data_IF_804589477163
#
_entry.id   IF_804589477163
#
_cell.length_a   1.000
_cell.length_b   1.000
_cell.length_c   1.000
_cell.angle_alpha   90.00
_cell.angle_beta   90.00
_cell.angle_gamma   90.00
#
_symmetry.space_group_name_H-M   'P 1'
#
loop_
_entity.id
_entity.type
_entity.pdbx_description
1 polymer ?
#
# COMPACT_ATOMS: atom_id res chain seq x y z
N UNK A 1 39.17 10.79 4.32
CA UNK A 1 39.21 9.01 5.03
C UNK A 1 37.92 8.88 5.32
N UNK A 2 36.84 9.10 4.24
CA UNK A 2 35.04 8.70 5.37
C UNK A 2 35.65 7.22 5.44
N UNK A 3 35.37 7.44 6.47
CA UNK A 3 34.47 5.81 7.17
C UNK A 3 33.84 5.66 6.86
N UNK A 4 33.68 4.40 6.35
CA UNK A 4 32.38 3.69 5.96
C UNK A 4 31.03 3.60 7.74
N UNK A 5 30.51 4.29 7.68
CA UNK A 5 29.44 4.30 8.89
C UNK A 5 28.77 2.64 8.73
N UNK A 6 29.07 1.61 9.02
CA UNK A 6 28.24 0.62 9.63
C UNK A 6 26.77 0.69 8.85
N UNK A 7 26.37 0.25 7.63
CA UNK A 7 24.92 0.34 7.09
C UNK A 7 23.78 0.51 8.34
N UNK A 8 23.00 1.06 8.23
CA UNK A 8 22.04 1.39 8.94
C UNK A 8 20.76 -0.29 8.98
N UNK A 9 20.15 -0.48 9.75
CA UNK A 9 19.55 -1.55 9.64
C UNK A 9 18.05 -1.32 9.82
N UNK A 10 17.09 -1.40 8.84
CA UNK A 10 16.10 -1.36 8.31
C UNK A 10 14.99 -2.11 8.51
N UNK A 11 14.03 -2.23 9.69
CA UNK A 11 12.86 -2.80 9.47
C UNK A 11 11.71 -2.32 9.38
N UNK A 12 11.67 -3.33 8.34
CA UNK A 12 10.15 -3.13 7.49
C UNK A 12 8.80 -3.99 8.10
N UNK A 13 8.04 -3.08 8.79
CA UNK A 13 6.42 -4.01 9.38
C UNK A 13 5.72 -3.57 7.79
N UNK A 14 5.33 -5.38 7.76
CA UNK A 14 4.20 -5.44 6.74
C UNK A 14 4.81 -5.91 5.39
N UNK A 15 5.65 -6.87 5.47
CA UNK A 15 6.67 -7.14 4.05
C UNK A 15 5.95 -7.56 3.00
N UNK A 16 5.01 -8.49 3.42
CA UNK A 16 4.28 -8.90 2.43
C UNK A 16 2.99 -7.89 1.63
N UNK A 17 2.62 -7.15 2.00
CA UNK A 17 1.61 -5.86 1.77
C UNK A 17 2.21 -5.22 0.68
N UNK A 18 1.22 -4.77 -0.31
CA UNK A 18 2.02 -3.96 -1.70
C UNK A 18 3.20 -3.29 -1.38
N UNK A 19 2.76 -2.14 -0.30
CA UNK A 19 3.91 -1.37 -0.01
C UNK A 19 4.96 -1.95 0.71
N UNK A 20 5.00 -2.66 1.93
CA UNK A 20 5.78 -3.44 2.46
C UNK A 20 6.87 -4.41 0.88
N UNK A 21 5.91 -4.78 0.26
CA UNK A 21 6.43 -5.56 -0.82
C UNK A 21 7.85 -4.75 -1.17
N UNK A 22 7.30 -3.41 -1.93
CA UNK A 22 7.99 -2.81 -2.99
C UNK A 22 9.11 -2.20 -2.08
N UNK A 23 9.01 -1.99 -0.75
CA UNK A 23 9.84 -1.35 -0.18
C UNK A 23 10.90 -2.08 0.58
N UNK A 24 10.64 -3.38 0.47
CA UNK A 24 11.63 -4.72 0.63
C UNK A 24 12.22 -4.79 -1.12
N UNK A 25 11.55 -4.67 -1.75
CA UNK A 25 12.22 -5.21 -3.34
C UNK A 25 13.10 -3.80 -3.05
N UNK A 26 12.59 -2.70 -3.14
CA UNK A 26 13.66 -1.62 -3.44
C UNK A 26 14.82 -1.33 -2.91
N UNK A 27 14.65 -1.82 -1.40
CA UNK A 27 15.63 -1.53 -0.46
C UNK A 27 17.12 -2.72 -0.72
N UNK A 28 16.33 -3.78 -1.28
CA UNK A 28 17.34 -5.04 -1.00
C UNK A 28 18.33 -4.84 -2.27
N UNK A 29 19.68 -5.07 -1.41
CA UNK A 29 20.73 -4.86 -2.14
C UNK A 29 20.88 -3.47 -2.40
N UNK A 30 20.79 -2.63 -1.98
CA UNK A 30 21.53 -1.27 -1.25
C UNK A 30 22.29 -1.38 -0.03
N UNK A 31 23.51 -1.32 -0.76
CA UNK A 31 24.58 -1.42 0.38
C UNK A 31 24.46 -0.33 1.71
N UNK A 32 23.81 0.99 1.53
CA UNK A 32 23.35 1.61 2.44
C UNK A 32 22.83 0.73 3.72
N UNK A 33 21.91 -0.02 3.23
CA UNK A 33 20.46 -0.38 3.94
C UNK A 33 21.20 -2.26 4.37
N UNK A 34 21.23 -2.75 5.82
CA UNK A 34 20.60 -3.96 6.25
C UNK A 34 19.24 -4.10 6.22
N UNK A 35 18.44 -5.29 6.06
CA UNK A 35 17.16 -5.06 5.94
C UNK A 35 16.64 -6.73 7.09
N UNK A 36 15.72 -5.70 7.60
CA UNK A 36 15.26 -6.78 8.70
C UNK A 36 12.92 -6.81 8.08
N UNK A 37 12.68 -7.53 8.82
CA UNK A 37 11.41 -7.63 7.89
C UNK A 37 10.53 -8.14 9.00
N UNK A 38 9.34 -8.18 9.42
CA UNK A 38 8.41 -8.52 10.67
C UNK A 38 6.59 -8.68 9.88
N UNK A 39 6.59 -9.83 10.41
CA UNK A 39 5.12 -10.50 10.01
C UNK A 39 4.70 -11.31 10.44
N UNK A 40 3.31 -11.73 10.62
CA UNK A 40 2.68 -13.22 11.23
C UNK A 40 2.85 -14.02 10.50
N UNK A 41 3.00 -13.75 8.89
CA UNK A 41 3.56 -14.78 8.10
C UNK A 41 4.76 -15.54 8.45
N UNK A 42 5.61 -16.59 8.78
CA UNK A 42 6.96 -17.01 8.16
C UNK A 42 7.88 -16.60 7.41
N UNK A 43 9.32 -17.05 7.41
CA UNK A 43 9.94 -16.35 6.35
C UNK A 43 9.76 -17.46 5.41
N UNK A 44 9.59 -17.05 3.93
CA UNK A 44 9.38 -18.20 3.05
C UNK A 44 10.84 -18.81 2.58
N UNK A 45 10.58 -19.85 2.37
CA UNK A 45 11.53 -21.00 2.05
C UNK A 45 12.66 -20.23 1.02
N UNK A 46 13.47 -20.23 1.14
CA UNK A 46 14.89 -19.73 -0.42
C UNK A 46 15.24 -18.35 0.32
N UNK A 47 14.36 -17.50 0.92
CA UNK A 47 14.66 -16.39 1.21
C UNK A 47 16.22 -16.17 1.58
N UNK A 48 17.15 -15.80 0.59
CA UNK A 48 18.39 -15.30 0.41
C UNK A 48 19.05 -14.98 2.05
N UNK A 49 19.43 -15.25 2.52
CA UNK A 49 20.10 -15.02 4.12
C UNK A 49 20.53 -13.51 4.14
N UNK A 50 20.21 -12.67 3.57
CA UNK A 50 20.40 -10.68 3.31
C UNK A 50 19.29 -10.52 3.61
N UNK A 51 18.04 -10.77 4.35
CA UNK A 51 17.27 -10.15 5.29
C UNK A 51 16.80 -11.19 6.42
N UNK A 52 17.01 -10.35 7.37
CA UNK A 52 16.48 -10.98 8.39
C UNK A 52 15.00 -10.96 8.70
N UNK A 53 14.24 -12.48 8.83
CA UNK A 53 12.99 -12.23 8.77
C UNK A 53 12.11 -12.47 10.14
N UNK A 54 11.65 -11.81 10.86
CA UNK A 54 10.95 -12.28 12.31
C UNK A 54 9.58 -12.52 12.51
N UNK A 55 8.81 -13.72 12.91
CA UNK A 55 7.51 -13.97 12.66
C UNK A 55 7.17 -13.64 14.14
N UNK A 56 5.84 -12.60 14.00
CA UNK A 56 5.56 -12.25 15.12
C UNK A 56 4.36 -11.26 14.79
N UNK A 57 3.35 -11.88 15.91
CA UNK A 57 2.22 -10.81 15.93
C UNK A 57 2.05 -10.02 16.69
N UNK A 58 1.65 -8.57 16.24
CA UNK A 58 2.33 -7.45 16.44
C UNK A 58 1.19 -7.17 17.57
N UNK A 59 0.18 -7.77 17.50
CA UNK A 59 -1.00 -7.75 18.62
C UNK A 59 -0.91 -7.86 20.02
N UNK A 60 -0.18 -9.54 19.85
CA UNK A 60 0.53 -10.13 21.25
C UNK A 60 1.49 -9.54 21.66
N UNK A 61 1.34 -8.83 22.53
CA UNK A 61 2.86 -8.41 23.39
C UNK A 61 3.84 -9.43 24.28
N UNK A 62 3.07 -10.03 24.44
CA UNK A 62 3.62 -11.33 24.97
C UNK A 62 5.04 -12.15 24.49
N UNK A 63 4.80 -11.76 22.59
CA UNK A 63 5.35 -12.40 21.61
C UNK A 63 6.34 -11.38 21.15
N UNK A 64 6.17 -10.26 21.13
CA UNK A 64 6.71 -9.34 20.31
C UNK A 64 7.97 -9.20 21.39
N UNK A 65 8.24 -8.99 22.26
CA UNK A 65 9.11 -8.36 23.69
C UNK A 65 10.15 -9.71 23.11
N UNK A 66 9.95 -11.27 23.04
CA UNK A 66 10.84 -12.45 22.23
C UNK A 66 10.95 -12.06 21.17
N UNK A 67 10.77 -11.69 20.69
CA UNK A 67 10.80 -11.93 18.93
C UNK A 67 12.01 -10.90 18.62
N UNK A 68 11.91 -10.03 19.18
CA UNK A 68 12.54 -8.61 19.06
C UNK A 68 13.87 -8.51 19.53
N UNK A 69 14.01 -9.31 20.20
CA UNK A 69 16.16 -9.54 21.04
C UNK A 69 16.71 -9.39 19.84
N UNK A 70 16.55 -10.03 18.66
CA UNK A 70 17.59 -10.40 17.53
C UNK A 70 17.28 -8.85 17.17
N UNK A 71 16.99 -7.65 17.36
CA UNK A 71 16.47 -6.59 16.33
C UNK A 71 17.13 -5.75 17.15
N UNK A 72 17.65 -5.41 18.28
CA UNK A 72 18.46 -4.76 19.23
C UNK A 72 19.71 -3.91 18.25
N UNK A 73 19.92 -3.65 16.81
CA UNK A 73 20.54 -3.63 16.13
C UNK A 73 19.88 -2.49 15.15
N UNK A 74 18.64 -2.47 15.06
CA UNK A 74 17.41 -1.82 13.86
C UNK A 74 17.94 0.09 14.80
N UNK A 75 17.73 0.22 13.73
CA UNK A 75 18.13 2.16 13.52
C UNK A 75 16.85 3.11 13.14
N UNK A 76 16.46 2.03 11.60
CA UNK A 76 15.33 2.59 11.12
C UNK A 76 14.15 1.83 11.19
N UNK A 77 12.93 2.36 10.60
CA UNK A 77 11.17 1.25 10.93
C UNK A 77 10.79 2.02 9.62
N UNK A 78 10.12 1.17 8.82
CA UNK A 78 9.05 1.19 7.93
C UNK A 78 7.81 0.57 8.21
N UNK A 79 6.73 1.27 8.57
CA UNK A 79 5.89 1.18 9.45
C UNK A 79 4.80 0.77 8.15
N UNK A 80 4.24 -0.39 7.44
CA UNK A 80 3.51 -0.46 6.49
C UNK A 80 2.57 -1.40 7.10
N UNK A 81 2.22 -1.71 8.02
CA UNK A 81 1.68 -2.69 9.11
C UNK A 81 0.10 -2.16 8.78
N UNK A 82 -0.83 -3.36 8.52
CA UNK A 82 -2.26 -2.94 8.47
C UNK A 82 -3.17 -4.48 8.93
N UNK A 83 -4.15 -3.94 9.51
CA UNK A 83 -5.25 -5.33 10.13
C UNK A 83 -6.32 -4.27 9.45
N UNK A 84 -6.94 -5.61 8.72
CA UNK A 84 -9.09 -4.53 8.56
C UNK A 84 -9.86 -5.59 10.05
N UNK A 85 -10.85 -4.59 9.86
CA UNK A 85 -11.87 -4.75 10.69
C UNK A 85 -13.04 -4.52 10.13
N UNK A 86 -14.25 -4.79 10.23
CA UNK A 86 -15.46 -4.82 9.92
C UNK A 86 -16.38 -3.04 9.71
N UNK A 87 -15.84 -2.13 11.14
CA UNK A 87 -15.88 -1.25 10.44
C UNK A 87 -14.77 -0.50 11.12
N UNK A 88 -14.07 1.04 10.25
CA UNK A 88 -13.40 1.91 10.30
C UNK A 88 -13.21 2.45 12.13
N UNK A 89 -14.54 2.43 13.35
CA UNK A 89 -13.76 2.13 14.50
C UNK A 89 -13.02 1.40 14.94
N UNK A 90 -13.61 0.31 14.37
CA UNK A 90 -13.23 -0.96 15.15
C UNK A 90 -11.48 -1.15 14.63
N UNK A 91 -11.45 -0.44 13.45
CA UNK A 91 -9.65 -0.33 12.94
C UNK A 91 -8.82 0.29 13.95
N UNK A 92 -9.66 1.14 14.57
CA UNK A 92 -8.37 1.81 15.39
C UNK A 92 -7.58 1.25 16.33
N UNK A 93 -8.14 0.71 17.44
CA UNK A 93 -7.60 0.45 18.07
C UNK A 93 -5.98 -0.60 18.13
N UNK A 94 -6.36 -1.44 17.11
CA UNK A 94 -5.73 -2.77 16.46
C UNK A 94 -4.67 -2.01 15.48
N UNK A 95 -4.88 -0.68 15.24
CA UNK A 95 -3.73 -0.43 13.91
C UNK A 95 -2.50 0.38 14.85
N UNK A 96 -3.02 1.12 15.68
CA UNK A 96 -2.74 2.08 16.67
C UNK A 96 -1.72 1.27 17.74
N UNK A 97 -2.26 -0.12 18.15
CA UNK A 97 -1.71 -1.31 19.07
C UNK A 97 0.06 -1.52 18.00
N UNK A 98 -0.69 -2.26 17.17
CA UNK A 98 0.51 -2.74 16.57
C UNK A 98 1.97 -1.54 16.07
N UNK A 99 1.68 -0.58 16.07
CA UNK A 99 3.02 0.51 15.73
C UNK A 99 2.90 0.79 17.14
N UNK A 100 2.39 1.02 18.19
CA UNK A 100 3.18 0.78 19.62
C UNK A 100 4.43 -0.08 20.32
N UNK A 101 3.36 -1.42 19.83
CA UNK A 101 3.85 -2.57 20.57
C UNK A 101 5.61 -2.75 19.23
N UNK A 102 5.39 -2.33 18.42
CA UNK A 102 6.63 -2.47 17.43
C UNK A 102 7.47 -1.10 17.67
N UNK A 103 6.92 -0.23 18.39
CA UNK A 103 8.31 0.45 18.47
C UNK A 103 8.87 0.03 20.19
N UNK A 104 7.80 -0.08 21.53
CA UNK A 104 7.96 -0.26 22.48
C UNK A 104 8.80 -1.74 22.55
N UNK A 105 8.54 -2.37 21.61
CA UNK A 105 9.58 -3.89 21.26
C UNK A 105 10.91 -3.95 21.38
N UNK A 106 10.92 -2.60 20.12
CA UNK A 106 12.27 -2.43 19.67
C UNK A 106 13.20 -1.78 20.83
N UNK A 107 12.48 -0.50 20.95
CA UNK A 107 13.06 -0.03 22.39
C UNK A 107 13.58 -0.70 23.68
N UNK A 108 12.36 -2.03 24.29
CA UNK A 108 12.95 -2.48 25.10
C UNK A 108 14.06 -3.81 24.90
N UNK A 109 13.88 -4.18 23.34
CA UNK A 109 15.14 -4.96 23.10
C UNK A 109 16.54 -4.45 23.20
N UNK A 110 16.70 -3.29 23.39
CA UNK A 110 17.90 -1.88 23.47
C UNK A 110 18.19 -1.56 21.93
N UNK A 111 17.45 -1.41 21.06
CA UNK A 111 17.36 -0.31 19.79
C UNK A 111 17.42 0.80 19.30
N UNK A 112 18.26 1.52 19.08
CA UNK A 112 18.59 2.85 18.95
C UNK A 112 18.17 3.05 18.00
N UNK A 113 16.78 3.50 18.05
CA UNK A 113 15.91 4.20 16.88
C UNK A 113 16.42 5.63 16.20
N UNK A 114 17.01 5.77 15.18
CA UNK A 114 17.18 7.18 14.83
C UNK A 114 16.43 7.68 13.73
N UNK A 115 15.17 7.06 12.99
CA UNK A 115 14.15 7.69 12.63
C UNK A 115 13.20 6.36 11.90
N UNK A 116 11.58 6.80 12.11
CA UNK A 116 10.41 6.17 11.79
C UNK A 116 9.81 6.46 10.37
N UNK A 117 9.75 5.84 9.44
CA UNK A 117 8.87 6.37 8.66
C UNK A 117 7.52 5.52 8.42
N UNK A 118 6.19 6.61 8.72
CA UNK A 118 5.14 5.56 8.98
C UNK A 118 4.19 5.56 7.62
N UNK A 119 3.66 4.57 7.26
CA UNK A 119 2.92 4.90 5.77
C UNK A 119 1.27 5.45 6.33
N UNK A 120 0.92 6.42 6.31
CA UNK A 120 -0.10 6.99 6.24
C UNK A 120 -1.51 6.47 5.37
N UNK A 121 -2.41 7.90 5.04
CA UNK A 121 -2.66 7.58 3.58
C UNK A 121 -4.33 8.88 3.61
N UNK A 122 -4.79 9.50 2.75
CA UNK A 122 -5.67 10.14 2.02
C UNK A 122 -6.76 10.07 2.92
N UNK A 123 -7.11 9.18 3.76
CA UNK A 123 -8.08 8.93 4.41
C UNK A 123 -8.22 9.94 5.47
N UNK A 124 -6.47 10.38 6.15
CA UNK A 124 -6.79 11.49 6.98
C UNK A 124 -7.76 13.02 7.06
N UNK A 125 -7.77 13.01 5.21
CA UNK A 125 -9.05 14.32 4.64
C UNK A 125 -10.23 13.93 5.00
N UNK A 126 -10.51 13.21 4.99
CA UNK A 126 -11.93 12.97 5.01
C UNK A 126 -12.23 12.17 4.14
N UNK A 127 -11.55 11.94 2.90
CA UNK A 127 -11.73 11.49 1.71
C UNK A 127 -12.81 10.30 1.25
N UNK A 128 -12.53 9.39 2.41
CA UNK A 128 -13.63 8.08 2.46
C UNK A 128 -15.24 8.57 2.75
N UNK A 129 -15.43 9.74 3.47
CA UNK A 129 -16.68 10.15 3.92
C UNK A 129 -17.78 10.91 2.43
N UNK A 130 -17.03 11.20 1.69
CA UNK A 130 -17.56 12.34 0.69
C UNK A 130 -16.65 13.23 0.18
N UNK A 131 -17.16 14.15 -0.79
CA UNK A 131 -16.21 15.28 -1.61
C UNK A 131 -15.54 15.88 -0.23
N UNK A 132 -14.73 16.13 -0.11
CA UNK A 132 -13.51 17.28 0.44
C UNK A 132 -13.00 18.07 -0.61
N UNK A 133 -12.16 18.75 -0.07
CA UNK A 133 -11.11 20.12 -0.23
C UNK A 133 -10.46 19.63 -1.32
N UNK A 134 -10.24 19.64 -2.58
CA UNK A 134 -8.93 19.06 -3.33
C UNK A 134 -8.03 20.51 -4.03
N UNK A 135 -7.41 20.10 -4.45
CA UNK A 135 -6.36 19.39 -4.39
C UNK A 135 -5.81 19.33 -2.63
N UNK A 136 -6.21 18.05 -1.63
CA UNK A 136 -5.53 18.19 -0.21
C UNK A 136 -4.12 18.42 -0.34
N UNK A 137 -3.98 19.15 0.71
CA UNK A 137 -2.63 19.57 1.43
C UNK A 137 -2.12 19.18 2.66
N UNK A 138 -1.10 18.96 3.09
CA UNK A 138 -0.56 18.43 4.48
C UNK A 138 -0.97 19.27 5.62
N UNK A 139 -1.36 20.57 5.51
CA UNK A 139 -2.02 21.69 5.93
C UNK A 139 -3.05 21.64 6.25
N UNK A 140 -3.53 20.86 5.72
CA UNK A 140 -5.44 20.57 5.92
C UNK A 140 -5.61 19.96 7.16
N UNK A 141 -7.08 20.62 8.23
CA UNK A 141 -7.37 20.01 9.02
C UNK A 141 -8.10 18.56 8.85
N UNK A 142 -7.21 17.64 9.74
CA UNK A 142 -8.38 16.48 9.96
C UNK A 142 -9.73 16.42 10.18
N UNK A 143 -10.75 15.72 9.37
CA UNK A 143 -11.72 15.46 9.78
C UNK A 143 -11.88 15.59 11.18
N UNK A 144 -13.40 15.42 11.32
CA UNK A 144 -13.69 15.31 12.72
C UNK A 144 -13.78 13.82 13.49
N UNK A 145 -14.03 12.80 13.10
CA UNK A 145 -14.03 11.74 13.00
C UNK A 145 -12.40 10.83 13.59
N UNK A 146 -12.35 9.57 13.93
CA UNK A 146 -11.13 9.14 14.46
C UNK A 146 -11.04 8.21 13.28
N UNK A 147 -9.66 8.27 12.73
CA UNK A 147 -9.16 7.34 11.67
C UNK A 147 -7.76 6.55 12.24
N UNK A 148 -7.36 5.19 12.57
CA UNK A 148 -5.93 5.01 12.61
C UNK A 148 -4.98 5.68 12.34
N UNK A 149 -5.07 6.26 10.90
CA UNK A 149 -4.15 6.98 10.50
C UNK A 149 -3.93 8.01 11.40
N UNK A 150 -4.50 9.19 11.90
CA UNK A 150 -4.23 10.25 12.47
C UNK A 150 -3.93 10.02 14.05
N UNK A 151 -4.39 8.79 14.59
CA UNK A 151 -4.03 8.53 15.90
C UNK A 151 -2.71 7.86 16.09
N UNK A 152 -2.08 6.82 14.45
CA UNK A 152 -0.79 6.53 14.49
C UNK A 152 0.09 7.75 14.39
N UNK A 153 -0.27 8.76 13.51
CA UNK A 153 0.67 9.88 14.07
C UNK A 153 0.91 10.85 14.97
N UNK A 154 -0.56 10.70 15.95
CA UNK A 154 0.00 11.31 16.94
C UNK A 154 0.37 10.25 18.44
N UNK A 155 0.26 9.32 18.04
CA UNK A 155 1.62 8.06 18.98
C UNK A 155 2.82 8.19 18.59
N UNK A 156 3.06 8.32 17.08
CA UNK A 156 4.78 8.66 16.22
C UNK A 156 4.97 10.00 17.09
N UNK A 157 4.56 11.04 17.12
CA UNK A 157 4.89 12.13 17.39
C UNK A 157 5.23 12.58 18.98
N UNK A 158 4.09 11.42 19.27
CA UNK A 158 4.34 11.19 21.09
C UNK A 158 6.11 10.69 21.58
N UNK A 159 5.80 9.37 20.94
CA UNK A 159 7.00 8.41 21.06
C UNK A 159 8.07 9.40 20.87
N UNK A 160 7.98 10.07 19.90
CA UNK A 160 9.43 10.40 18.81
C UNK A 160 9.83 11.66 20.03
N UNK A 161 8.83 12.47 20.92
CA UNK A 161 9.45 13.59 21.34
C UNK A 161 9.85 12.75 22.98
N UNK A 162 9.66 11.71 23.27
CA UNK A 162 9.73 10.93 24.81
C UNK A 162 11.05 10.03 24.16
N UNK A 163 11.48 9.52 23.05
CA UNK A 163 12.45 8.76 22.89
C UNK A 163 13.29 9.25 22.07
N UNK A 164 12.97 10.21 21.55
CA UNK A 164 14.40 10.81 20.83
C UNK A 164 14.60 10.55 19.17
N UNK A 165 14.22 9.62 18.98
CA UNK A 165 13.89 9.57 17.86
C UNK A 165 13.37 10.40 16.28
N UNK A 166 13.66 10.55 14.98
CA UNK A 166 13.06 11.47 13.76
C UNK A 166 11.79 10.48 13.06
N UNK A 167 11.12 11.30 12.55
CA UNK A 167 9.79 10.89 11.62
C UNK A 167 9.60 11.08 10.65
N UNK A 168 9.48 10.59 9.95
CA UNK A 168 8.69 11.22 8.82
C UNK A 168 6.80 10.14 8.29
N UNK A 169 5.93 11.16 8.07
CA UNK A 169 4.92 10.25 7.33
C UNK A 169 4.73 10.34 5.74
N UNK A 170 4.22 9.53 4.98
CA UNK A 170 4.02 9.27 3.75
C UNK A 170 2.84 8.98 3.68
N UNK A 171 1.92 9.79 3.23
CA UNK A 171 0.50 10.12 2.68
C UNK A 171 0.27 9.69 1.30
N UNK A 172 -0.04 8.46 0.70
CA UNK A 172 -0.39 7.83 -0.53
C UNK A 172 -1.88 8.05 -0.28
N UNK A 173 -2.29 8.08 -1.83
CA UNK A 173 -3.62 8.03 -2.32
C UNK A 173 -3.77 6.11 -2.37
N UNK A 174 -4.51 5.93 -3.43
CA UNK A 174 -4.82 4.47 -3.35
C UNK A 174 -3.28 3.57 -4.02
N UNK A 175 -3.03 3.11 -3.71
CA UNK A 175 -1.62 2.21 -3.85
C UNK A 175 -2.04 1.14 -4.95
N UNK A 176 -1.00 1.13 -5.99
CA UNK A 176 -1.44 -0.02 -6.53
C UNK A 176 -0.30 -0.41 -6.59
N UNK A 177 -0.05 -2.00 -6.79
CA UNK A 177 1.14 -3.02 -7.05
C UNK A 177 0.82 -4.40 -7.06
N UNK A 178 1.89 -5.10 -6.24
CA UNK A 178 1.07 -6.43 -6.38
C UNK A 178 1.55 -7.15 -4.93
N UNK A 179 0.13 -7.65 -4.20
CA UNK A 179 0.31 -8.53 -3.38
C UNK A 179 -0.41 -9.44 -3.35
N UNK A 180 -0.26 -10.66 -2.92
CA UNK A 180 -1.54 -11.74 -2.70
C UNK A 180 -2.13 -11.60 -1.16
N UNK A 181 -3.47 -11.91 -1.38
CA UNK A 181 -4.15 -11.89 -0.16
C UNK A 181 -4.44 -10.18 0.83
N UNK A 182 -3.78 -9.52 -0.23
CA UNK A 182 -4.15 -7.81 0.72
C UNK A 182 -5.29 -7.71 0.30
N UNK A 183 -6.60 -6.91 0.93
CA UNK A 183 -8.00 -7.03 1.25
C UNK A 183 -7.82 -5.55 0.31
N UNK A 184 -6.60 -4.95 -0.04
CA UNK A 184 -6.69 -3.53 -0.75
C UNK A 184 -6.24 -3.80 -1.79
N UNK A 185 -6.07 -4.61 -2.55
CA UNK A 185 -5.18 -4.94 -3.75
C UNK A 185 -6.41 -4.54 -4.87
N UNK A 186 -6.28 -3.48 -5.50
CA UNK A 186 -7.23 -2.86 -6.64
C UNK A 186 -6.84 -3.74 -8.06
N UNK A 187 -6.16 -3.41 -7.95
CA UNK A 187 -5.50 -4.02 -9.09
C UNK A 187 -4.89 -5.14 -9.57
N UNK A 188 -5.24 -5.95 -8.83
CA UNK A 188 -5.79 -7.57 -8.99
C UNK A 188 -7.17 -7.64 -9.51
N UNK A 189 -8.18 -7.57 -8.38
CA UNK A 189 -9.40 -6.68 -8.18
C UNK A 189 -9.37 -6.84 -9.99
N UNK A 190 -9.40 -5.95 -10.45
CA UNK A 190 -9.97 -5.22 -11.65
C UNK A 190 -8.90 -6.36 -12.97
N UNK A 191 -7.72 -7.01 -12.96
CA UNK A 191 -7.54 -8.01 -13.51
C UNK A 191 -8.46 -9.28 -13.47
N UNK A 192 -8.50 -9.79 -12.20
CA UNK A 192 -9.76 -10.67 -12.17
C UNK A 192 -10.98 -10.43 -12.77
N UNK A 193 -11.69 -9.26 -12.50
CA UNK A 193 -13.03 -8.74 -13.41
C UNK A 193 -12.70 -8.91 -15.09
N UNK A 194 -11.69 -8.54 -15.33
CA UNK A 194 -11.45 -8.80 -16.73
C UNK A 194 -11.02 -10.19 -17.53
N UNK A 195 -10.39 -10.56 -16.20
CA UNK A 195 -10.32 -12.31 -17.21
C UNK A 195 -11.20 -12.99 -16.54
N UNK A 196 -12.48 -12.66 -15.83
CA UNK A 196 -13.71 -13.03 -15.67
C UNK A 196 -14.94 -12.57 -17.21
N UNK A 197 -15.00 -11.50 -17.66
CA UNK A 197 -15.18 -10.44 -18.42
C UNK A 197 -14.83 -11.15 -19.81
N UNK A 198 -13.54 -11.80 -20.15
CA UNK A 198 -12.90 -12.26 -21.25
C UNK A 198 -13.09 -13.68 -21.31
N UNK A 199 -13.42 -14.32 -20.60
CA UNK A 199 -14.08 -16.03 -20.23
C UNK A 199 -15.48 -15.82 -20.54
N UNK A 200 -16.26 -14.70 -20.25
CA UNK A 200 -17.18 -15.02 -20.67
C UNK A 200 -17.88 -14.11 -21.63
N UNK A 201 -16.40 -13.86 -22.88
CA UNK A 201 -16.76 -13.46 -23.58
C UNK A 201 -17.99 -12.12 -24.28
N UNK A 202 -17.93 -11.33 -22.78
CA UNK A 202 -18.22 -9.79 -22.58
C UNK A 202 -17.52 -9.04 -22.54
N UNK A 203 -18.08 -7.76 -23.11
CA UNK A 203 -17.09 -6.55 -23.35
C UNK A 203 -16.77 -5.78 -21.37
N UNK A 204 -15.47 -5.37 -21.48
CA UNK A 204 -15.43 -4.61 -20.01
C UNK A 204 -15.90 -3.44 -19.97
N UNK A 205 -16.96 -3.26 -18.98
CA UNK A 205 -18.07 -2.32 -19.10
C UNK A 205 -17.06 -2.10 -17.55
N UNK A 206 -17.23 -0.49 -17.31
CA UNK A 206 -16.97 0.24 -15.94
C UNK A 206 -17.94 -0.54 -14.42
N UNK A 207 -17.95 -0.83 -13.70
CA UNK A 207 -18.60 -1.26 -13.17
C UNK A 207 -19.40 0.11 -12.14
N UNK A 208 -18.46 1.14 -11.87
CA UNK A 208 -19.09 2.50 -11.09
C UNK A 208 -20.02 3.20 -11.29
N UNK A 209 -20.86 4.14 -11.16
CA UNK A 209 -20.88 5.16 -11.56
C UNK A 209 -20.77 6.19 -12.59
N UNK A 210 -21.74 6.89 -13.79
CA UNK A 210 -21.90 7.64 -14.55
C UNK A 210 -20.81 8.84 -13.96
N UNK A 211 -20.73 9.43 -12.98
CA UNK A 211 -19.79 10.74 -12.37
C UNK A 211 -18.42 10.13 -11.70
N UNK A 212 -18.47 8.58 -10.86
CA UNK A 212 -17.46 8.03 -10.92
C UNK A 212 -16.49 8.10 -12.33
N UNK A 213 -17.11 7.27 -13.15
CA UNK A 213 -16.16 7.67 -14.48
C UNK A 213 -15.71 8.75 -15.15
N UNK A 214 -16.13 10.07 -14.68
CA UNK A 214 -15.69 10.94 -15.04
C UNK A 214 -15.14 11.99 -13.71
N UNK A 215 -15.03 11.93 -12.82
CA UNK A 215 -14.22 12.04 -11.89
C UNK A 215 -12.64 12.16 -11.76
N UNK A 216 -12.04 12.88 -11.22
CA UNK A 216 -10.59 13.25 -11.19
C UNK A 216 -10.10 12.15 -9.99
N UNK A 217 -9.31 11.06 -10.21
CA UNK A 217 -8.55 10.59 -9.39
C UNK A 217 -7.30 10.68 -9.54
N UNK A 218 -5.88 10.24 -8.44
CA UNK A 218 -5.05 9.47 -8.90
C UNK A 218 -4.70 8.88 -7.96
N UNK A 219 -3.28 7.93 -8.52
CA UNK A 219 -2.89 6.56 -7.60
C UNK A 219 -1.62 7.10 -7.15
N UNK A 220 -1.01 6.37 -6.33
CA UNK A 220 0.28 6.19 -6.52
C UNK A 220 0.81 4.54 -6.36
N UNK A 221 1.93 4.67 -7.13
CA UNK A 221 2.69 3.26 -7.59
C UNK A 221 3.44 3.13 -6.35
N UNK A 222 3.33 1.42 -6.66
CA UNK A 222 3.88 1.17 -5.07
C UNK A 222 5.60 1.61 -4.96
N UNK A 223 6.22 1.27 -6.24
CA UNK A 223 7.84 1.79 -6.91
C UNK A 223 7.94 2.95 -6.86
N UNK A 224 7.03 4.26 -7.13
CA UNK A 224 7.19 5.34 -6.47
C UNK A 224 6.89 5.65 -5.01
N UNK A 225 6.01 5.19 -4.27
CA UNK A 225 6.19 5.20 -2.97
C UNK A 225 7.61 4.78 -2.32
N UNK A 226 8.09 3.42 -2.40
CA UNK A 226 9.24 3.09 -2.18
C UNK A 226 10.32 3.87 -2.14
N UNK A 227 10.60 4.42 -3.39
CA UNK A 227 11.23 5.51 -3.70
C UNK A 227 11.12 6.47 -2.69
N UNK A 228 10.02 6.57 -2.53
CA UNK A 228 9.41 7.63 -1.35
C UNK A 228 10.09 7.87 0.00
N UNK A 229 9.87 6.27 0.07
CA UNK A 229 10.62 6.07 1.56
C UNK A 229 12.07 5.99 1.66
N UNK A 230 12.60 5.26 0.92
CA UNK A 230 13.99 5.26 0.34
C UNK A 230 14.70 7.06 1.10
N UNK A 231 14.20 7.53 -0.16
CA UNK A 231 14.40 9.67 0.03
C UNK A 231 14.03 9.75 2.03
N UNK A 232 12.69 9.07 2.38
CA UNK A 232 12.45 9.50 3.76
C UNK A 232 13.27 9.00 4.31
N UNK A 233 14.38 7.79 4.36
CA UNK A 233 15.01 7.21 5.71
C UNK A 233 16.56 8.13 5.65
N UNK A 234 16.87 8.77 4.56
CA UNK A 234 18.32 9.86 4.38
C UNK A 234 18.04 10.81 4.53
N UNK A 235 16.86 11.45 3.52
CA UNK A 235 16.61 12.77 3.56
C UNK A 235 16.74 14.27 4.84
N UNK A 236 17.53 14.82 5.08
CA UNK A 236 17.16 15.89 6.47
C UNK A 236 16.16 16.52 6.38
N UNK A 237 15.10 17.06 4.54
CA UNK A 237 14.18 17.59 4.55
C UNK A 237 12.92 17.26 4.54
N UNK A 238 13.24 15.23 5.08
CA UNK A 238 12.05 14.73 5.45
C UNK A 238 11.67 14.47 6.72
N UNK A 239 12.87 15.12 7.12
CA UNK A 239 12.86 14.61 9.23
C UNK A 239 11.55 15.85 9.49
N UNK A 240 10.68 15.01 10.51
CA UNK A 240 9.72 15.77 11.02
C UNK A 240 8.26 16.01 10.32
N UNK A 241 8.01 16.02 8.93
CA UNK A 241 7.68 16.29 8.09
C UNK A 241 6.26 15.47 7.74
N UNK A 242 5.02 15.45 7.47
CA UNK A 242 4.15 14.61 6.37
C UNK A 242 3.82 14.87 4.92
N UNK A 243 4.06 14.25 3.91
CA UNK A 243 3.91 14.10 2.59
C UNK A 243 2.78 13.41 2.22
N UNK A 244 2.31 14.10 1.21
CA UNK A 244 1.58 13.12 -0.11
C UNK A 244 2.45 12.86 -0.70
N UNK A 245 1.87 11.99 -1.08
CA UNK A 245 3.05 10.86 -2.04
C UNK A 245 1.29 10.06 -2.84
N UNK A 246 2.21 10.42 -4.69
CA UNK A 246 1.33 9.86 -5.56
C UNK A 246 1.84 9.69 -6.71
N UNK A 247 1.34 9.58 -8.24
CA UNK A 247 2.15 9.63 -9.17
C UNK A 247 2.58 10.94 -9.99
N UNK A 248 1.80 11.58 -9.66
CA UNK A 248 1.73 13.11 -9.57
C UNK A 248 1.02 13.58 -11.15
N UNK A 249 0.24 12.96 -11.72
CA UNK A 249 -0.61 12.93 -12.44
C UNK A 249 -1.87 12.99 -11.88
N UNK A 250 -3.24 13.22 -12.69
CA UNK A 250 -4.60 12.88 -12.61
C UNK A 250 -5.38 12.22 -13.94
N UNK A 251 -6.02 11.48 -13.64
CA UNK A 251 -6.79 10.52 -14.59
C UNK A 251 -8.35 10.53 -14.23
N UNK A 252 -8.79 9.98 -15.41
CA UNK A 252 -10.04 9.67 -15.25
C UNK A 252 -10.74 8.35 -16.15
N UNK A 253 -11.44 7.56 -15.21
CA UNK A 253 -11.41 6.03 -15.70
C UNK A 253 -11.64 6.19 -16.74
N UNK A 254 -12.62 6.90 -17.48
CA UNK A 254 -12.98 6.62 -18.81
C UNK A 254 -11.71 7.04 -19.95
N UNK A 255 -10.71 7.61 -19.68
CA UNK A 255 -9.34 7.22 -20.22
C UNK A 255 -8.84 5.65 -20.09
N UNK A 256 -8.62 5.80 -18.94
CA UNK A 256 -7.73 4.51 -18.77
C UNK A 256 -8.16 3.26 -18.98
N UNK A 257 -9.38 3.03 -18.85
CA UNK A 257 -10.58 1.64 -19.01
C UNK A 257 -10.17 1.17 -20.17
N UNK A 258 -9.87 2.01 -21.46
CA UNK A 258 -9.73 1.56 -22.44
C UNK A 258 -8.14 0.84 -22.72
N UNK A 259 -7.21 1.38 -21.75
CA UNK A 259 -5.75 1.08 -21.38
C UNK A 259 -5.99 -0.37 -20.91
N UNK A 260 -6.45 -0.54 -19.80
CA UNK A 260 -6.50 -1.59 -19.29
C UNK A 260 -7.37 -2.66 -20.14
N UNK A 261 -8.41 -2.62 -20.78
CA UNK A 261 -9.64 -3.39 -21.45
C UNK A 261 -8.58 -4.03 -23.25
N UNK A 262 -6.86 -3.00 -23.05
CA UNK A 262 -6.06 -3.52 -24.24
C UNK A 262 -5.32 -4.18 -24.00
N UNK A 263 -4.45 -4.33 -22.66
CA UNK A 263 -4.00 -5.49 -21.80
C UNK A 263 -4.53 -6.67 -22.27
N UNK A 264 -5.80 -7.08 -22.19
CA UNK A 264 -6.83 -8.46 -22.15
C UNK A 264 -7.26 -8.28 -23.56
N UNK A 265 -7.31 -7.84 -24.76
CA UNK A 265 -7.72 -7.62 -25.87
C UNK A 265 -9.11 -7.72 -25.82
N UNK A 266 -10.05 -6.82 -25.14
CA UNK A 266 -11.21 -6.67 -25.04
C UNK A 266 -11.63 -5.73 -25.86
N UNK A 267 -12.88 -5.24 -26.11
CA UNK A 267 -13.65 -4.31 -26.62
C UNK A 267 -14.09 -3.84 -25.07
N UNK A 268 -14.31 -2.60 -24.69
CA UNK A 268 -15.09 -1.78 -24.10
C UNK A 268 -16.11 -1.23 -24.12
N UNK A 269 -17.30 -1.34 -22.88
CA UNK A 269 -18.83 -0.87 -23.88
C UNK A 269 -19.02 0.45 -22.84
N UNK A 270 -20.20 1.05 -22.52
CA UNK A 270 -20.85 2.15 -22.33
C UNK A 270 -20.64 1.48 -20.37
N UNK A 271 -20.30 2.26 -19.48
CA UNK A 271 -20.63 2.24 -18.09
C UNK A 271 -21.98 1.62 -17.76
N UNK A 272 -21.87 0.57 -16.55
CA UNK A 272 -22.73 -0.13 -16.13
C UNK A 272 -22.75 -0.33 -14.63
N UNK A 273 -23.38 0.43 -13.89
CA UNK A 273 -23.32 0.63 -12.68
C UNK A 273 -24.00 -1.20 -12.14
N UNK A 274 -22.77 -1.54 -11.25
CA UNK A 274 -23.43 -2.77 -10.59
C UNK A 274 -22.43 -3.26 -9.16
N UNK A 275 -22.58 -3.88 -8.19
CA UNK A 275 -21.84 -4.25 -7.15
C UNK A 275 -20.79 -5.40 -7.75
N UNK A 276 -19.82 -5.04 -7.36
CA UNK A 276 -18.39 -6.62 -8.00
C UNK A 276 -18.87 -7.96 -6.62
N UNK A 277 -18.89 -7.53 -5.59
CA UNK A 277 -18.99 -7.81 -4.55
C UNK A 277 -20.54 -9.01 -4.56
N UNK A 278 -21.52 -8.60 -5.18
CA UNK A 278 -22.82 -9.07 -5.88
C UNK A 278 -22.49 -10.29 -6.55
N UNK A 279 -22.20 -9.43 -7.74
CA UNK A 279 -21.96 -9.62 -8.77
C UNK A 279 -20.97 -11.10 -9.02
N UNK A 280 -20.17 -10.88 -8.56
CA UNK A 280 -18.52 -12.09 -8.47
C UNK A 280 -18.17 -12.79 -7.66
N UNK A 281 -19.78 -12.72 -6.89
CA UNK A 281 -19.94 -14.07 -5.47
C UNK A 281 -19.35 -15.36 -5.65
N UNK A 282 -20.41 -15.79 -6.80
CA UNK A 282 -20.36 -17.09 -7.25
C UNK A 282 -19.14 -17.26 -8.23
N UNK A 283 -18.04 -16.58 -8.80
CA UNK A 283 -17.43 -16.83 -9.90
C UNK A 283 -16.14 -17.32 -9.41
N UNK A 284 -16.36 -17.64 -8.39
CA UNK A 284 -14.93 -18.59 -7.65
C UNK A 284 -14.63 -20.08 -8.63
N UNK A 285 -16.12 -21.09 -9.01
CA UNK A 285 -15.30 -22.18 -9.92
C UNK A 285 -14.95 -21.65 -11.24
N UNK A 286 -15.57 -20.36 -11.60
CA UNK A 286 -14.82 -19.66 -13.02
C UNK A 286 -13.35 -19.64 -12.81
N UNK A 287 -13.01 -19.06 -12.12
CA UNK A 287 -11.75 -18.49 -11.34
C UNK A 287 -10.66 -19.72 -11.51
N UNK A 288 -11.01 -20.91 -11.07
CA UNK A 288 -10.86 -22.19 -10.70
C UNK A 288 -10.03 -23.11 -12.05
N UNK A 289 -11.10 -22.63 -13.06
CA UNK A 289 -11.34 -23.27 -14.30
C UNK A 289 -9.88 -22.14 -14.90
N UNK A 290 -9.89 -21.04 -14.62
CA UNK A 290 -8.70 -20.38 -15.40
C UNK A 290 -7.17 -20.35 -15.09
N UNK A 291 -7.33 -20.67 -13.70
CA UNK A 291 -6.08 -20.68 -13.30
C UNK A 291 -5.31 -22.00 -13.79
N UNK A 292 -6.43 -23.67 -13.89
CA UNK A 292 -5.99 -24.44 -14.68
C UNK A 292 -5.50 -24.21 -15.68
N UNK A 293 -6.63 -23.76 -16.81
CA UNK A 293 -6.45 -23.78 -18.04
C UNK A 293 -5.09 -22.52 -18.36
N UNK A 294 -5.08 -22.00 -17.83
CA UNK A 294 -4.09 -21.30 -18.31
C UNK A 294 -2.67 -21.11 -17.56
N UNK A 295 -2.46 -22.53 -16.96
CA UNK A 295 -1.59 -22.90 -15.67
C UNK A 295 -1.15 -21.88 -14.64
N UNK A 296 -2.05 -20.87 -14.02
CA UNK A 296 -1.23 -20.04 -13.68
C UNK A 296 -0.98 -20.24 -11.99
N UNK A 297 0.19 -19.66 -11.59
CA UNK A 297 0.08 -19.34 -9.94
C UNK A 297 -0.96 -19.88 -9.01
N UNK A 298 -1.07 -20.29 -8.60
CA UNK A 298 -2.25 -21.56 -7.72
C UNK A 298 -2.81 -20.33 -6.41
N UNK A 299 -3.79 -19.35 -6.77
CA UNK A 299 -4.13 -18.47 -5.90
C UNK A 299 -5.95 -19.08 -5.45
N UNK A 300 -6.66 -19.22 -4.62
CA UNK A 300 -7.65 -18.97 -4.18
C UNK A 300 -8.23 -17.60 -4.62
N UNK A 301 -9.66 -17.94 -4.99
CA UNK A 301 -10.12 -16.88 -5.40
C UNK A 301 -10.86 -15.73 -4.13
N UNK A 302 -10.45 -15.65 -2.77
CA UNK A 302 -10.04 -14.80 -1.93
C UNK A 302 -9.49 -14.34 -2.08
N UNK A 303 -7.93 -14.65 -2.17
CA UNK A 303 -6.83 -14.11 -2.48
C UNK A 303 -6.60 -13.00 -3.14
N UNK A 304 -7.56 -13.19 -4.52
CA UNK A 304 -7.28 -12.32 -5.77
C UNK A 304 -8.67 -11.31 -5.66
N UNK A 305 -9.82 -11.79 -5.24
CA UNK A 305 -11.17 -10.87 -5.05
C UNK A 305 -11.45 -10.31 -4.09
N UNK A 306 -10.72 -8.83 -4.32
CA UNK A 306 -11.12 -7.98 -3.15
C UNK A 306 -12.28 -6.73 -3.46
N UNK A 307 -13.45 -7.53 -3.82
CA UNK A 307 -14.46 -7.07 -4.32
C UNK A 307 -15.12 -5.72 -3.64
N UNK A 308 -15.23 -6.07 -2.21
CA UNK A 308 -15.66 -5.11 -1.71
C UNK A 308 -14.95 -3.49 -1.41
N UNK A 309 -13.29 -3.69 -1.66
CA UNK A 309 -12.82 -2.92 -1.68
C UNK A 309 -12.44 -1.79 -3.24
N UNK A 310 -13.02 -2.56 -4.70
CA UNK A 310 -12.92 -2.82 -5.61
C UNK A 310 -14.57 -1.98 -6.04
N UNK A 311 -15.40 -2.24 -5.30
CA UNK A 311 -16.53 -1.40 -5.10
C UNK A 311 -16.86 0.11 -4.52
N UNK A 312 -16.20 0.00 -3.42
CA UNK A 312 -15.84 1.28 -2.57
C UNK A 312 -14.97 2.20 -3.83
N UNK A 313 -13.70 1.81 -4.43
CA UNK A 313 -13.10 2.88 -5.46
C UNK A 313 -13.70 3.02 -5.93
N UNK A 314 -14.69 2.01 -6.97
CA UNK A 314 -15.44 2.20 -8.11
C UNK A 314 -16.80 3.36 -8.11
N UNK A 315 -16.81 3.67 -7.22
CA UNK A 315 -18.35 3.88 -6.53
C UNK A 315 -17.97 5.34 -6.40
N UNK A 316 -16.78 5.80 -5.73
CA UNK A 316 -16.25 7.28 -5.81
C UNK A 316 -16.42 7.99 -7.07
N UNK A 317 -17.84 9.07 -6.41
CA UNK A 317 -17.93 9.86 -7.84
C UNK A 317 -17.83 11.33 -7.20
N UNK A 318 -17.07 11.69 -6.59
CA UNK A 318 -16.04 13.22 -6.77
C UNK A 318 -14.80 13.06 -6.88
N UNK A 319 -13.95 14.17 -6.79
CA UNK A 319 -12.50 14.47 -7.23
C UNK A 319 -11.99 13.77 -6.09
N UNK A 320 -10.89 13.40 -6.37
CA UNK A 320 -9.64 12.40 -5.46
C UNK A 320 -8.66 13.46 -5.91
N UNK A 321 -8.03 14.35 -5.40
CA UNK A 321 -6.93 15.01 -5.42
C UNK A 321 -5.83 15.18 -4.29
N UNK A 322 -4.95 15.08 -4.24
CA UNK A 322 -3.85 15.18 -3.62
C UNK A 322 -2.88 16.08 -3.73
N UNK A 323 -2.60 16.87 -3.54
CA UNK A 323 -1.06 18.00 -3.63
C UNK A 323 0.21 17.55 -2.93
N UNK A 324 0.96 17.24 -4.13
CA UNK A 324 2.44 16.91 -3.80
C UNK A 324 3.37 18.06 -4.14
N UNK A 325 3.24 19.12 -4.31
CA UNK A 325 3.79 20.58 -4.30
C UNK A 325 4.90 20.23 -2.98
N UNK A 326 4.59 19.27 -1.71
CA UNK A 326 5.50 20.20 -0.52
C UNK A 326 6.69 18.96 -0.86
N UNK A 327 6.21 17.72 -1.14
CA UNK A 327 7.53 17.14 -1.45
C UNK A 327 8.43 16.64 -2.78
N UNK A 328 7.76 17.36 -3.61
CA UNK A 328 8.84 18.10 -4.77
C UNK A 328 9.70 19.18 -4.31
N UNK A 329 8.78 20.05 -3.05
CA UNK A 329 10.28 21.15 -2.39
C UNK A 329 10.51 20.92 -2.08
N UNK A 330 10.58 19.59 -1.36
CA UNK A 330 11.34 19.18 -0.18
C UNK A 330 12.94 18.15 -0.78
N UNK A 331 12.89 17.83 -2.26
CA UNK A 331 13.52 17.22 -2.96
C UNK A 331 13.23 15.93 -3.84
N UNK A 332 12.52 15.64 -2.96
CA UNK A 332 11.67 14.27 -4.00
C UNK A 332 10.95 14.22 -5.13
N UNK A 333 11.49 14.26 -6.35
CA UNK A 333 10.47 14.14 -7.59
C UNK A 333 10.37 12.80 -8.73
N UNK A 334 10.31 11.94 -7.45
CA UNK A 334 9.40 10.91 -8.35
C UNK A 334 8.38 10.72 -8.71
N UNK A 335 8.39 10.39 -9.87
CA UNK A 335 6.62 10.63 -10.60
C UNK A 335 7.11 9.20 -11.81
N UNK A 336 5.44 8.83 -12.11
CA UNK A 336 5.14 8.05 -13.10
C UNK A 336 3.78 8.27 -13.70
N UNK A 337 3.66 7.94 -15.09
CA UNK A 337 2.26 8.09 -15.66
C UNK A 337 1.55 7.46 -15.38
N UNK A 338 0.54 7.43 -14.78
CA UNK A 338 -0.53 6.78 -14.03
C UNK A 338 -1.24 5.46 -15.27
N UNK A 339 -1.54 5.62 -16.60
CA UNK A 339 -1.79 4.77 -17.27
C UNK A 339 -0.51 3.99 -17.62
N UNK A 340 0.50 4.24 -17.84
CA UNK A 340 1.71 3.83 -17.79
C UNK A 340 1.75 2.40 -16.83
N UNK A 341 1.63 3.23 -15.35
CA UNK A 341 1.62 2.21 -14.53
C UNK A 341 0.60 1.52 -14.30
N UNK A 342 -0.31 1.25 -14.60
CA UNK A 342 -1.47 0.51 -14.43
C UNK A 342 -1.20 -0.77 -15.17
N UNK A 343 -0.81 0.04 -16.69
CA UNK A 343 -0.60 -1.25 -17.83
C UNK A 343 0.86 -2.13 -17.64
N UNK A 344 1.66 -1.65 -17.26
CA UNK A 344 2.33 -2.43 -17.02
C UNK A 344 2.59 -3.01 -15.79
N UNK A 345 2.22 -2.97 -14.78
CA UNK A 345 1.37 -3.87 -13.78
C UNK A 345 0.59 -4.94 -13.96
N UNK A 346 -0.76 -4.69 -15.19
CA UNK A 346 -1.44 -5.97 -15.40
C UNK A 346 -0.51 -6.55 -16.12
N UNK A 347 0.13 -5.80 -17.32
CA UNK A 347 0.90 -6.70 -18.09
C UNK A 347 2.31 -7.89 -16.60
N UNK A 348 2.77 -7.45 -16.46
CA UNK A 348 3.70 -7.84 -15.30
C UNK A 348 3.18 -9.30 -14.38
N UNK A 349 0.99 -9.09 -13.91
CA UNK A 349 1.03 -9.86 -13.16
C UNK A 349 0.63 -11.05 -14.42
N UNK A 350 0.42 -10.42 -15.45
CA UNK A 350 -0.23 -11.74 -17.00
C UNK A 350 1.20 -12.55 -17.29
N UNK A 351 2.35 -11.81 -16.56
CA UNK A 351 3.89 -12.48 -17.62
C UNK A 351 4.37 -13.47 -15.77
N UNK A 352 3.80 -12.99 -14.97
CA UNK A 352 4.31 -13.70 -13.89
C UNK A 352 2.88 -14.78 -13.88
N UNK A 353 2.37 -15.04 -14.22
CA UNK A 353 0.65 -15.68 -14.44
C UNK A 353 0.26 -15.80 -13.44
N UNK A 354 0.33 -14.32 -12.62
CA UNK A 354 -1.03 -14.35 -11.73
C UNK A 354 -2.68 -13.85 -12.45
N UNK A 355 -2.26 -13.82 -13.48
CA UNK A 355 -3.60 -13.02 -14.84
C UNK A 355 -3.30 -14.29 -15.80
N UNK A 356 -4.38 -14.59 -16.96
CA UNK A 356 -4.58 -15.33 -17.87
C UNK A 356 -3.81 -14.04 -19.28
#
# INVERSE_FOLDING_TARGET
MNGLTSPGRVLIIGPHGVVGGAVKQRLNGNAAWDLATASRRPAEPGQTSAVRAVSVDLLDTSTVAGSFVELADVTHVVFAGYTERPTMAEMVEPNVAMLRNTLDGLIAAGARLEHVVLIGGGKSYGEHLGAYKTPAKETDPRFLGRIFYNDQEDLLHEMSSRQGFTWTVLRPDLVLGFALGSPMNMLMALGVYASLCKDAGVPLRFPGTPTAWTALHQFTDADVLAAAVEWALDSPNAVGEVFNVTNGDNFRWQHLWDDMAGVFDMPTAAPQPMSLTEQMADKGHVWDALVHRHRLVVTTYDQVSAWRFADAVLATDFDMVQSTIKIRQAGFHGCVDTHTSVVGHLQRLREHRYLP
#
